data_IF_735320355399
#
_entry.id   IF_735320355399
#
_cell.length_a   1.000
_cell.length_b   1.000
_cell.length_c   1.000
_cell.angle_alpha   90.00
_cell.angle_beta   90.00
_cell.angle_gamma   90.00
#
_symmetry.space_group_name_H-M   'P 1'
#
loop_
_entity.id
_entity.type
_entity.pdbx_description
1 polymer ?
#
# COMPACT_ATOMS: atom_id res chain seq x y z
N UNK A 1 7.94 -25.82 -48.39
CA UNK A 1 7.71 -24.63 -47.65
C UNK A 1 7.37 -24.60 -46.58
N UNK A 2 7.85 -24.34 -45.29
CA UNK A 2 7.84 -24.26 -44.00
C UNK A 2 7.12 -22.98 -43.82
N UNK A 3 6.38 -23.18 -42.97
CA UNK A 3 5.10 -22.12 -42.60
C UNK A 3 5.50 -21.39 -41.43
N UNK A 4 6.36 -20.19 -41.53
CA UNK A 4 7.26 -19.28 -41.10
C UNK A 4 5.84 -18.60 -40.38
N UNK A 5 5.40 -18.45 -40.03
CA UNK A 5 4.16 -17.72 -39.68
C UNK A 5 3.36 -18.02 -38.36
N UNK A 6 3.94 -18.72 -37.31
CA UNK A 6 3.46 -19.40 -35.99
C UNK A 6 4.11 -18.11 -34.66
N UNK A 7 4.97 -17.84 -35.04
CA UNK A 7 5.71 -17.29 -33.79
C UNK A 7 5.38 -16.12 -33.46
N UNK A 8 4.93 -15.28 -34.61
CA UNK A 8 4.82 -13.60 -34.30
C UNK A 8 3.10 -13.86 -33.45
N UNK A 9 2.20 -14.82 -34.40
CA UNK A 9 1.34 -14.47 -32.87
C UNK A 9 1.20 -15.15 -31.72
N UNK A 10 1.70 -16.38 -31.74
CA UNK A 10 2.48 -16.58 -30.18
C UNK A 10 2.96 -15.37 -29.37
N UNK A 11 3.92 -14.64 -29.48
CA UNK A 11 4.34 -13.38 -29.28
C UNK A 11 3.36 -12.45 -28.82
N UNK A 12 2.35 -11.90 -29.97
CA UNK A 12 1.27 -11.44 -29.47
C UNK A 12 0.29 -11.53 -28.44
N UNK A 13 0.09 -12.98 -28.54
CA UNK A 13 -0.78 -13.54 -27.45
C UNK A 13 -0.15 -13.72 -26.26
N UNK A 14 1.33 -14.15 -25.88
CA UNK A 14 1.95 -13.74 -24.80
C UNK A 14 1.93 -12.53 -24.21
N UNK A 15 2.65 -11.08 -25.28
CA UNK A 15 2.74 -10.03 -24.71
C UNK A 15 1.09 -9.80 -23.96
N UNK A 16 0.17 -9.46 -24.60
CA UNK A 16 -1.30 -9.33 -24.34
C UNK A 16 -1.63 -9.77 -23.28
N UNK A 17 -1.48 -11.59 -22.51
CA UNK A 17 -1.43 -11.99 -21.78
C UNK A 17 -0.69 -11.27 -20.38
N UNK A 18 0.50 -10.89 -20.69
CA UNK A 18 1.76 -10.07 -19.73
C UNK A 18 0.74 -8.85 -19.38
N UNK A 19 0.40 -7.68 -20.68
CA UNK A 19 -0.20 -6.63 -20.21
C UNK A 19 -1.52 -6.48 -19.40
N UNK A 20 -2.41 -7.64 -19.24
CA UNK A 20 -3.54 -8.15 -18.63
C UNK A 20 -3.25 -8.10 -17.08
N UNK A 21 -2.16 -9.02 -17.32
CA UNK A 21 -1.57 -9.68 -16.04
C UNK A 21 -0.94 -8.51 -15.13
N UNK A 22 -0.29 -7.43 -15.94
CA UNK A 22 0.24 -6.08 -15.28
C UNK A 22 -0.82 -5.29 -14.71
N UNK A 23 -1.56 -5.01 -15.46
CA UNK A 23 -3.19 -4.46 -15.02
C UNK A 23 -3.45 -4.64 -13.92
N UNK A 24 -3.94 -6.17 -14.00
CA UNK A 24 -4.62 -6.63 -12.85
C UNK A 24 -3.88 -7.25 -11.23
N UNK A 25 -2.75 -6.68 -11.50
CA UNK A 25 -1.77 -6.50 -10.38
C UNK A 25 -1.86 -5.28 -9.72
N UNK A 26 -2.01 -4.31 -10.50
CA UNK A 26 -1.73 -2.99 -10.82
C UNK A 26 -3.13 -2.69 -9.99
N UNK A 27 -4.30 -3.26 -10.36
CA UNK A 27 -5.98 -3.15 -9.35
C UNK A 27 -6.18 -3.63 -8.31
N UNK A 28 -5.53 -4.75 -8.12
CA UNK A 28 -4.79 -5.64 -7.03
C UNK A 28 -4.02 -4.85 -5.97
N UNK A 29 -3.17 -4.28 -6.29
CA UNK A 29 -2.57 -3.84 -5.23
C UNK A 29 -3.01 -2.28 -4.72
N UNK A 30 -3.49 -1.51 -6.04
CA UNK A 30 -4.79 -0.29 -5.64
C UNK A 30 -6.03 -0.94 -4.76
N UNK A 31 -6.77 -1.84 -5.28
CA UNK A 31 -7.74 -2.45 -4.04
C UNK A 31 -7.40 -2.53 -2.70
N UNK A 32 -6.15 -3.29 -2.59
CA UNK A 32 -5.92 -3.80 -1.40
C UNK A 32 -5.32 -2.83 -0.65
N UNK A 33 -4.58 -1.58 -1.27
CA UNK A 33 -4.10 0.07 -0.39
C UNK A 33 -5.44 0.49 -0.16
N UNK A 34 -6.45 0.74 -0.82
CA UNK A 34 -7.51 1.40 -0.08
C UNK A 34 -8.40 1.05 0.34
N UNK A 35 -8.45 -0.78 0.44
CA UNK A 35 -9.15 -1.75 1.94
C UNK A 35 -8.49 -1.16 2.95
N UNK A 36 -7.12 -0.92 2.56
CA UNK A 36 -6.57 -1.50 4.06
C UNK A 36 -6.48 0.12 4.81
N UNK A 37 -6.44 1.28 4.03
CA UNK A 37 -6.39 2.64 4.24
C UNK A 37 -7.86 2.86 5.05
N UNK A 38 -9.10 2.56 4.07
CA UNK A 38 -10.09 2.50 4.70
C UNK A 38 -10.53 1.58 5.94
N UNK A 39 -10.07 0.62 6.04
CA UNK A 39 -9.97 -0.15 7.83
C UNK A 39 -9.14 1.06 8.71
N UNK A 40 -8.04 1.56 8.26
CA UNK A 40 -7.56 2.07 8.93
C UNK A 40 -8.38 3.38 9.57
N UNK A 41 -8.73 3.90 8.15
CA UNK A 41 -9.66 5.00 9.00
C UNK A 41 -10.81 5.23 10.20
N UNK A 42 -11.38 3.85 9.90
CA UNK A 42 -12.57 3.55 10.89
C UNK A 42 -12.46 3.05 12.35
N UNK A 43 -11.23 2.26 12.08
CA UNK A 43 -11.05 1.79 13.65
C UNK A 43 -9.44 1.83 14.15
N UNK A 44 -9.35 2.72 14.91
CA UNK A 44 -7.82 2.57 15.68
C UNK A 44 -7.60 1.34 16.41
N UNK A 45 -8.44 0.06 16.39
CA UNK A 45 -7.93 -1.05 17.13
C UNK A 45 -7.39 -1.94 15.54
N UNK A 46 -7.64 -1.47 14.77
CA UNK A 46 -7.04 -2.11 13.63
C UNK A 46 -5.88 -1.21 13.38
N UNK A 47 -5.92 -0.22 13.81
CA UNK A 47 -4.64 0.35 13.29
C UNK A 47 -3.55 -0.10 14.44
N UNK A 48 -3.77 -0.12 15.73
CA UNK A 48 -2.85 -0.90 16.34
C UNK A 48 -2.51 -2.72 16.51
N UNK A 49 -3.80 -3.17 15.60
CA UNK A 49 -2.64 -4.29 15.06
C UNK A 49 -1.86 -4.55 14.24
N UNK A 50 -2.01 -3.77 13.22
CA UNK A 50 -0.72 -3.47 12.05
C UNK A 50 0.24 -2.64 13.27
N UNK A 51 0.01 -1.81 13.92
CA UNK A 51 1.22 -0.99 14.76
C UNK A 51 2.03 -2.08 15.65
N UNK A 52 1.54 -3.52 16.12
CA UNK A 52 1.80 -4.50 16.57
C UNK A 52 2.47 -5.26 15.68
N UNK A 53 2.36 -5.50 13.89
CA UNK A 53 2.76 -6.32 13.09
C UNK A 53 4.12 -5.80 12.21
N UNK A 54 4.08 -4.65 12.31
CA UNK A 54 4.99 -3.63 11.35
C UNK A 54 4.32 -2.12 11.85
N UNK A 55 5.62 -1.06 12.60
CA UNK A 55 5.07 0.00 13.31
C UNK A 55 5.27 1.27 11.78
N UNK A 56 5.68 0.49 11.03
CA UNK A 56 6.04 1.17 9.74
C UNK A 56 4.86 1.46 8.78
N UNK A 57 4.12 0.55 8.93
CA UNK A 57 2.87 0.79 7.81
C UNK A 57 1.94 1.92 8.41
N UNK A 58 2.07 1.99 9.79
CA UNK A 58 1.30 2.68 10.64
C UNK A 58 1.81 4.01 10.06
N UNK A 59 3.11 4.58 10.60
CA UNK A 59 3.84 5.48 10.56
C UNK A 59 3.68 6.13 9.02
N UNK A 60 3.80 5.35 7.85
CA UNK A 60 3.28 5.50 6.42
C UNK A 60 2.22 6.20 6.52
N UNK A 61 1.20 5.39 7.03
CA UNK A 61 -0.39 6.16 7.09
C UNK A 61 -0.55 7.74 7.98
N UNK A 62 0.01 7.47 8.83
CA UNK A 62 0.15 9.14 9.67
C UNK A 62 1.07 10.03 8.76
N UNK A 63 2.41 9.93 8.34
CA UNK A 63 2.65 10.74 7.26
C UNK A 63 1.52 11.60 6.33
N UNK A 64 0.72 10.55 5.74
CA UNK A 64 -0.19 9.98 4.82
C UNK A 64 -1.35 11.19 5.18
N UNK A 65 -1.67 11.09 6.43
CA UNK A 65 -2.51 12.25 6.82
C UNK A 65 -2.47 13.04 7.19
N UNK A 66 -1.13 13.51 7.94
CA UNK A 66 -0.25 14.76 8.65
C UNK A 66 -0.21 15.78 6.58
N UNK A 67 0.29 14.86 5.83
CA UNK A 67 0.33 15.72 4.66
C UNK A 67 -1.29 16.41 4.05
N UNK A 68 -2.09 14.75 3.92
CA UNK A 68 -3.31 14.68 2.97
C UNK A 68 -4.64 15.51 3.89
N UNK A 69 -4.74 14.99 5.20
CA UNK A 69 -5.75 14.78 6.21
C UNK A 69 -5.30 15.98 7.73
N UNK A 70 -5.94 15.37 8.69
CA UNK A 70 -6.09 15.41 10.41
C UNK A 70 -5.05 14.86 10.71
N UNK A 71 -4.40 15.27 10.53
CA UNK A 71 -2.39 15.31 11.56
C UNK A 71 -2.90 14.56 12.74
N UNK A 72 -4.31 14.81 13.62
CA UNK A 72 -4.20 13.90 14.48
C UNK A 72 -4.19 12.94 15.53
N UNK A 73 -4.76 12.54 14.09
CA UNK A 73 -4.71 10.94 13.83
C UNK A 73 -3.58 10.40 15.10
N UNK A 74 -2.40 10.68 14.68
CA UNK A 74 -0.94 10.31 15.43
C UNK A 74 -1.63 9.90 16.89
N UNK A 75 -1.78 11.28 17.44
CA UNK A 75 -1.69 11.96 18.48
C UNK A 75 -2.72 10.91 19.65
N UNK A 76 -3.94 11.23 18.84
CA UNK A 76 -5.03 10.38 19.49
C UNK A 76 -5.23 8.99 19.80
N UNK A 77 -4.32 8.29 18.82
CA UNK A 77 -4.31 6.93 18.83
C UNK A 77 -3.10 6.40 19.62
N UNK A 78 -1.81 7.19 19.80
CA UNK A 78 -0.94 6.80 21.13
C UNK A 78 -1.26 6.81 22.30
N UNK A 79 -2.10 8.50 22.05
CA UNK A 79 -2.60 8.46 23.74
C UNK A 79 -3.65 7.25 23.98
N UNK A 80 -4.70 6.91 23.40
CA UNK A 80 -5.51 5.37 23.70
C UNK A 80 -4.84 4.24 23.64
N UNK A 81 -3.78 4.21 23.14
CA UNK A 81 -2.75 2.88 23.57
C UNK A 81 -1.80 3.16 24.58
N UNK A 82 -2.12 4.32 25.11
CA UNK A 82 -0.51 4.45 26.20
C UNK A 82 0.71 4.44 25.80
N UNK A 83 1.08 4.73 24.56
CA UNK A 83 2.25 4.71 23.71
C UNK A 83 2.82 6.35 24.18
N UNK A 84 3.89 5.88 24.88
CA UNK A 84 4.77 7.40 24.93
C UNK A 84 5.92 7.51 23.96
N UNK A 85 6.11 6.83 23.45
CA UNK A 85 7.65 7.04 22.36
C UNK A 85 6.84 6.99 20.73
N UNK A 86 7.67 7.99 20.23
CA UNK A 86 7.04 7.97 18.30
C UNK A 86 8.53 7.42 18.08
N UNK A 87 8.27 6.39 17.77
CA UNK A 87 9.79 5.95 16.58
C UNK A 87 9.31 6.20 15.01
N UNK A 88 9.71 7.30 14.89
CA UNK A 88 9.66 7.86 13.53
C UNK A 88 10.54 7.09 12.43
N UNK A 89 10.18 6.29 11.53
CA UNK A 89 10.79 5.78 10.28
C UNK A 89 11.76 6.70 9.77
N UNK A 90 12.87 7.35 9.94
CA UNK A 90 13.47 8.18 8.77
C UNK A 90 13.77 7.64 7.39
N UNK A 91 13.90 6.27 7.36
CA UNK A 91 14.00 5.52 5.95
C UNK A 91 12.78 5.87 5.20
N UNK A 92 11.71 6.10 5.83
CA UNK A 92 10.63 6.67 4.70
C UNK A 92 10.34 7.30 4.05
N UNK A 93 11.39 8.09 3.92
CA UNK A 93 11.68 9.34 2.65
C UNK A 93 11.84 9.14 1.34
N UNK A 94 12.34 8.18 1.08
CA UNK A 94 12.31 7.23 -0.34
C UNK A 94 11.29 7.18 -0.74
N UNK A 95 10.16 6.99 0.04
CA UNK A 95 8.61 7.29 -0.67
C UNK A 95 8.25 8.12 -0.66
N UNK A 96 8.81 9.84 -0.79
CA UNK A 96 7.98 10.77 -0.62
C UNK A 96 7.38 11.73 -0.01
N UNK A 97 6.89 10.91 1.59
CA UNK A 97 6.08 10.80 2.30
C UNK A 97 6.98 11.61 3.84
#
# INVERSE_FOLDING_TARGET
>A
MFPHRSRGKQVLKTMKWAAIAGLAMDVVCLAGGYYMYHQMKNSSEFRYKIYKYDERLVDVYYRANEKYGSGSARQDDYEKWGIKEMKSYQNLSALGL
#
